data_IF_572074143488
#
_entry.id   IF_572074143488
#
_cell.length_a   1.000
_cell.length_b   1.000
_cell.length_c   1.000
_cell.angle_alpha   90.00
_cell.angle_beta   90.00
_cell.angle_gamma   90.00
#
_symmetry.space_group_name_H-M   'P 1'
#
loop_
_entity.id
_entity.type
_entity.pdbx_description
1 polymer ?
#
# COMPACT_ATOMS: atom_id res chain seq x y z
N UNK A 1 9.95 0.10 12.20
CA UNK A 1 10.01 0.01 10.30
C UNK A 1 11.52 0.27 10.40
N UNK A 2 12.01 1.35 10.27
CA UNK A 2 13.52 1.14 9.86
C UNK A 2 14.45 0.39 10.39
N UNK A 3 14.84 0.17 11.15
CA UNK A 3 15.07 -0.99 11.60
C UNK A 3 15.46 -2.80 10.76
N UNK A 4 13.81 -2.70 10.52
CA UNK A 4 13.10 -3.98 9.77
C UNK A 4 13.86 -3.45 8.40
N UNK A 5 13.78 -2.47 7.72
CA UNK A 5 14.46 -2.13 6.29
C UNK A 5 15.92 -2.59 6.16
N UNK A 6 16.96 -1.70 7.46
CA UNK A 6 18.00 -2.08 7.08
C UNK A 6 18.35 -3.73 7.59
N UNK A 7 17.85 -4.36 7.95
CA UNK A 7 17.80 -5.73 8.39
C UNK A 7 17.90 -6.90 7.30
N UNK A 8 17.27 -6.25 6.20
CA UNK A 8 16.74 -6.84 4.60
C UNK A 8 17.31 -6.17 3.73
N UNK A 9 18.09 -6.36 2.80
CA UNK A 9 18.15 -5.41 1.53
C UNK A 9 16.75 -5.43 0.31
N UNK A 10 15.91 -4.63 0.40
CA UNK A 10 14.71 -4.77 -0.22
C UNK A 10 14.27 -3.39 -0.40
N UNK A 11 13.27 -3.20 -1.54
CA UNK A 11 12.97 -2.28 -2.71
C UNK A 11 11.45 -2.45 -2.55
N UNK A 12 10.95 -1.26 -3.29
CA UNK A 12 10.13 -1.39 -3.82
C UNK A 12 9.80 -0.52 -5.58
N UNK A 13 8.67 -0.88 -6.31
CA UNK A 13 8.49 -0.43 -7.87
C UNK A 13 7.14 -0.11 -8.02
N UNK A 14 6.80 1.05 -8.61
CA UNK A 14 5.45 1.33 -9.08
C UNK A 14 5.40 0.59 -10.21
N UNK A 15 4.20 -0.02 -10.51
CA UNK A 15 4.19 -0.99 -11.57
C UNK A 15 2.59 -0.16 -12.37
N UNK A 16 2.81 0.34 -13.52
CA UNK A 16 1.95 1.78 -14.31
C UNK A 16 1.64 0.91 -15.83
N UNK A 17 0.12 0.62 -16.11
CA UNK A 17 -0.27 0.67 -17.01
C UNK A 17 -1.12 -0.70 -17.18
N UNK A 18 -1.14 -1.57 -16.06
CA UNK A 18 -1.68 -2.89 -15.91
C UNK A 18 -2.62 -3.00 -15.19
N UNK A 19 -3.32 -3.94 -15.34
CA UNK A 19 -4.43 -3.95 -14.30
C UNK A 19 -4.21 -4.84 -12.84
N UNK A 20 -4.62 -4.95 -12.18
CA UNK A 20 -4.13 -5.80 -10.35
C UNK A 20 -4.16 -7.42 -10.92
N UNK A 21 -4.65 -7.82 -11.63
CA UNK A 21 -4.41 -9.31 -11.88
C UNK A 21 -3.08 -9.63 -12.97
N UNK A 22 -2.68 -8.94 -13.87
CA UNK A 22 -1.81 -9.02 -14.84
C UNK A 22 -0.62 -8.51 -13.60
N UNK A 23 -0.69 -7.53 -12.48
CA UNK A 23 0.88 -7.40 -12.19
C UNK A 23 1.10 -8.12 -10.95
N UNK A 24 -0.19 -9.55 -10.62
CA UNK A 24 -0.17 -10.27 -9.61
C UNK A 24 0.63 -11.05 -10.58
N UNK A 25 0.25 -11.25 -11.85
CA UNK A 25 1.24 -12.88 -12.53
C UNK A 25 2.21 -11.74 -12.73
N UNK A 26 2.70 -10.74 -13.47
CA UNK A 26 4.34 -10.36 -13.07
C UNK A 26 5.13 -10.47 -11.71
N UNK A 27 4.01 -10.70 -11.01
CA UNK A 27 4.97 -10.97 -9.39
C UNK A 27 5.04 -12.41 -9.32
N UNK A 28 4.09 -13.19 -9.92
CA UNK A 28 4.44 -14.51 -9.66
C UNK A 28 5.71 -15.21 -10.74
N UNK A 29 5.68 -14.75 -11.45
CA UNK A 29 6.80 -14.75 -12.83
C UNK A 29 7.78 -14.39 -12.49
N UNK A 30 8.25 -13.06 -11.51
CA UNK A 30 9.03 -13.03 -11.28
C UNK A 30 9.45 -13.49 -9.89
N UNK A 31 8.40 -13.89 -8.72
CA UNK A 31 8.90 -14.89 -8.23
C UNK A 31 9.44 -16.46 -8.31
N UNK A 32 9.15 -17.04 -9.36
CA UNK A 32 9.70 -18.29 -10.00
C UNK A 32 11.28 -18.50 -10.18
N UNK A 33 11.82 -16.95 -10.05
CA UNK A 33 13.15 -16.84 -10.59
C UNK A 33 13.97 -16.47 -9.43
N UNK A 34 13.73 -16.05 -8.28
CA UNK A 34 14.20 -15.81 -7.05
C UNK A 34 13.97 -16.93 -5.72
N UNK A 35 15.32 -16.72 -4.84
CA UNK A 35 14.76 -17.27 -3.43
C UNK A 35 13.00 -16.78 -3.30
N UNK A 36 13.18 -17.48 -2.03
CA UNK A 36 11.96 -17.60 -1.13
C UNK A 36 11.79 -15.91 -0.56
N UNK A 37 13.23 -15.53 -0.12
CA UNK A 37 13.72 -14.42 0.90
C UNK A 37 13.56 -13.20 -0.28
N UNK A 38 13.60 -13.27 -1.45
CA UNK A 38 13.86 -12.19 -2.48
C UNK A 38 12.07 -11.99 -3.18
N UNK A 39 11.28 -12.80 -2.65
CA UNK A 39 9.95 -12.69 -3.44
C UNK A 39 9.10 -11.83 -3.12
N UNK A 40 8.61 -10.92 -3.93
CA UNK A 40 7.88 -9.79 -4.29
C UNK A 40 6.33 -9.90 -3.97
N UNK A 41 5.29 -8.80 -3.84
CA UNK A 41 3.93 -8.92 -3.43
C UNK A 41 3.50 -7.57 -3.95
N UNK A 42 2.61 -7.40 -4.72
CA UNK A 42 1.52 -6.12 -4.40
C UNK A 42 1.36 -5.53 -2.83
N UNK A 43 1.97 -4.49 -2.57
CA UNK A 43 2.09 -3.85 -1.30
C UNK A 43 0.87 -2.55 -1.27
N UNK A 44 0.66 -1.91 -2.71
CA UNK A 44 -0.22 -0.95 -2.49
C UNK A 44 -0.87 -1.09 -3.76
N UNK A 45 -2.52 -1.10 -3.81
CA UNK A 45 -3.75 -0.84 -4.76
C UNK A 45 -3.51 0.68 -4.78
N UNK A 46 -3.23 1.18 -5.20
CA UNK A 46 -3.36 2.56 -5.50
C UNK A 46 -4.64 2.93 -5.75
N UNK A 47 -4.26 2.42 -7.27
CA UNK A 47 -5.61 3.25 -8.53
C UNK A 47 -5.97 2.16 -9.61
N UNK A 48 -6.68 1.98 -10.64
CA UNK A 48 -6.61 1.33 -12.04
C UNK A 48 -5.03 1.85 -12.96
N UNK A 49 -4.33 1.11 -13.07
CA UNK A 49 -3.34 1.49 -13.78
C UNK A 49 -1.82 1.35 -12.90
N UNK A 50 -1.83 1.55 -12.00
CA UNK A 50 -0.93 1.99 -10.55
C UNK A 50 -1.21 1.21 -9.69
N UNK A 51 0.21 0.20 -9.75
CA UNK A 51 -0.12 -0.16 -8.10
C UNK A 51 1.59 -0.84 -7.79
N UNK A 52 1.84 -0.63 -6.25
CA UNK A 52 3.37 -0.69 -6.13
C UNK A 52 3.58 -2.03 -5.35
N UNK A 53 4.28 -2.44 -5.85
CA UNK A 53 5.36 -3.83 -5.50
C UNK A 53 6.23 -3.39 -4.94
N UNK A 54 6.53 -4.27 -3.97
CA UNK A 54 7.41 -4.60 -2.94
C UNK A 54 8.11 -6.10 -2.64
N UNK A 55 8.99 -6.30 -2.15
CA UNK A 55 10.01 -7.20 -1.58
C UNK A 55 11.42 -7.14 -1.67
N UNK A 56 11.96 -8.24 -1.98
CA UNK A 56 13.49 -8.01 -2.00
C UNK A 56 14.33 -7.60 -3.39
N UNK A 57 15.35 -6.95 -3.24
CA UNK A 57 16.24 -6.30 -4.40
C UNK A 57 15.77 -7.36 -5.54
N UNK A 58 16.46 -8.24 -5.55
CA UNK A 58 16.94 -9.35 -6.79
C UNK A 58 14.64 -9.65 -7.18
N UNK A 59 14.40 -9.39 -6.29
CA UNK A 59 12.79 -10.05 -6.69
C UNK A 59 12.36 -8.56 -7.54
N UNK A 60 12.34 -7.48 -6.88
CA UNK A 60 12.17 -5.94 -7.31
C UNK A 60 12.99 -6.13 -8.99
N UNK A 61 14.35 -6.10 -9.49
CA UNK A 61 14.75 -6.36 -10.88
C UNK A 61 14.25 -7.08 -11.43
N UNK A 62 13.41 -8.66 -11.10
CA UNK A 62 12.97 -9.47 -11.85
C UNK A 62 11.58 -8.96 -12.30
N UNK A 63 10.63 -8.47 -11.38
CA UNK A 63 9.78 -7.66 -12.02
C UNK A 63 9.66 -6.47 -13.28
N UNK A 64 11.12 -5.94 -12.88
CA UNK A 64 11.38 -4.57 -13.94
C UNK A 64 11.52 -5.03 -14.99
N UNK A 65 12.62 -6.25 -15.18
CA UNK A 65 13.03 -7.36 -16.60
C UNK A 65 11.90 -7.65 -17.30
N UNK A 66 10.76 -8.15 -16.44
CA UNK A 66 9.58 -8.89 -17.30
C UNK A 66 8.47 -7.46 -17.25
N UNK A 67 8.31 -6.45 -16.37
CA UNK A 67 7.32 -5.73 -17.36
C UNK A 67 7.03 -5.19 -18.12
N UNK A 68 7.96 -5.30 -19.45
CA UNK A 68 7.94 -4.70 -20.64
C UNK A 68 7.13 -6.02 -21.39
N UNK A 69 7.33 -6.93 -21.11
CA UNK A 69 6.63 -8.41 -21.38
C UNK A 69 5.28 -8.93 -21.15
N UNK A 70 5.11 -8.51 -20.10
CA UNK A 70 3.43 -7.58 -19.39
C UNK A 70 2.93 -6.84 -20.11
N UNK A 71 3.70 -6.23 -20.61
CA UNK A 71 2.77 -5.22 -21.57
C UNK A 71 2.50 -3.62 -20.31
N UNK A 72 3.66 -3.53 -19.34
CA UNK A 72 3.39 -2.28 -18.28
C UNK A 72 4.17 -1.35 -18.94
N UNK A 73 3.45 -0.71 -19.19
CA UNK A 73 4.15 1.03 -19.44
C UNK A 73 5.32 1.30 -18.70
N UNK A 74 5.36 1.55 -17.72
CA UNK A 74 6.78 1.60 -16.94
C UNK A 74 6.40 0.99 -15.46
N UNK A 75 7.56 1.32 -15.05
CA UNK A 75 8.24 0.67 -13.84
C UNK A 75 9.07 2.20 -13.54
N UNK A 76 9.10 1.96 -12.15
CA UNK A 76 9.13 3.33 -11.33
C UNK A 76 9.61 2.70 -9.73
N UNK A 77 11.20 3.10 -9.36
CA UNK A 77 11.79 2.87 -8.38
C UNK A 77 11.16 3.37 -6.93
N UNK A 78 10.71 3.38 -6.36
CA UNK A 78 10.13 4.23 -5.25
C UNK A 78 11.16 4.55 -4.27
N UNK A 79 11.44 6.18 -3.75
CA UNK A 79 12.51 6.61 -2.92
C UNK A 79 12.11 5.83 -1.14
N UNK A 80 12.31 4.86 -1.01
CA UNK A 80 11.82 4.02 0.35
C UNK A 80 12.89 3.46 0.96
N UNK A 81 12.94 3.37 2.17
CA UNK A 81 14.15 2.51 2.88
C UNK A 81 13.96 1.65 2.99
N UNK A 82 12.49 0.27 2.45
CA UNK A 82 13.01 -1.03 2.29
C UNK A 82 11.49 -1.32 1.96
N UNK A 83 11.31 -2.71 1.80
CA UNK A 83 9.76 -3.19 1.52
C UNK A 83 8.74 -3.29 2.33
N UNK A 84 8.22 -2.11 2.05
CA UNK A 84 6.69 -1.83 3.57
C UNK A 84 5.56 -2.78 3.08
N UNK A 85 5.16 -3.26 3.83
CA UNK A 85 3.51 -3.79 3.49
C UNK A 85 3.87 -5.43 3.33
N UNK A 86 4.89 -5.94 3.76
CA UNK A 86 5.38 -7.28 3.54
C UNK A 86 5.61 -7.67 4.77
N UNK A 87 6.01 -9.42 4.20
CA UNK A 87 6.82 -10.03 5.53
C UNK A 87 7.69 -9.76 5.64
N UNK A 88 8.85 -8.64 5.02
CA UNK A 88 9.79 -8.06 5.70
C UNK A 88 9.53 -7.13 6.58
N UNK A 89 8.71 -6.75 6.84
CA UNK A 89 8.06 -6.05 8.13
C UNK A 89 7.52 -6.32 9.26
N UNK A 90 8.06 -7.72 9.20
CA UNK A 90 7.25 -8.70 10.69
C UNK A 90 8.20 -8.28 12.01
N UNK A 91 9.83 -8.04 11.85
CA UNK A 91 10.53 -7.40 12.88
C UNK A 91 10.08 -6.51 13.34
N UNK A 92 8.87 -5.35 13.20
CA UNK A 92 8.78 -4.16 13.43
C UNK A 92 7.57 -4.56 14.28
N UNK A 93 6.95 -5.93 13.93
CA UNK A 93 5.26 -5.81 14.49
C UNK A 93 4.73 -5.71 16.04
N UNK A 94 6.32 -6.31 16.65
CA UNK A 94 6.22 -6.64 18.16
C UNK A 94 6.48 -5.34 18.52
N UNK A 95 7.47 -4.14 17.90
CA UNK A 95 7.57 -3.43 18.79
C UNK A 95 6.27 -2.41 18.90
N UNK A 96 6.03 -2.50 17.55
CA UNK A 96 4.36 -1.70 16.89
C UNK A 96 3.65 -1.76 17.83
N UNK A 97 2.95 -2.89 18.35
CA UNK A 97 1.87 -3.89 19.34
C UNK A 97 2.20 -3.47 20.54
N UNK A 98 3.50 -3.32 20.88
CA UNK A 98 4.10 -2.92 22.70
C UNK A 98 3.17 -1.54 22.49
N UNK A 99 4.03 -0.91 21.30
CA UNK A 99 3.59 0.68 21.56
C UNK A 99 2.22 0.89 21.48
N UNK A 100 1.19 0.24 20.47
CA UNK A 100 -0.03 0.22 20.82
C UNK A 100 -0.69 -0.05 22.35
N UNK A 101 -0.41 -0.80 22.55
CA UNK A 101 -0.91 -1.58 23.68
C UNK A 101 -0.52 -0.09 25.03
N UNK A 102 0.71 0.45 25.02
CA UNK A 102 0.57 1.71 25.76
C UNK A 102 -0.09 2.86 25.42
N UNK A 103 -0.74 2.82 24.46
CA UNK A 103 -1.48 3.86 23.42
C UNK A 103 -2.65 4.26 24.27
N UNK A 104 -3.40 5.08 24.96
CA UNK A 104 -4.79 4.98 24.84
C UNK A 104 -5.82 5.62 23.83
N UNK A 105 -5.96 4.31 22.85
CA UNK A 105 -7.01 4.57 21.78
C UNK A 105 -8.50 4.54 22.16
N UNK A 106 -9.51 5.95 21.84
CA UNK A 106 -10.47 5.67 21.94
C UNK A 106 -11.41 6.15 20.77
N UNK A 107 -12.35 5.33 21.11
CA UNK A 107 -13.47 5.39 19.63
C UNK A 107 -13.66 6.44 19.28
N UNK A 108 -13.50 6.37 17.87
CA UNK A 108 -13.19 7.50 16.93
C UNK A 108 -14.86 8.06 16.51
N UNK A 109 -15.06 9.17 16.38
CA UNK A 109 -16.33 9.84 16.37
C UNK A 109 -17.15 9.33 14.68
N UNK A 110 -16.01 9.79 14.04
CA UNK A 110 -16.04 9.12 12.93
C UNK A 110 -15.41 7.57 12.17
N UNK A 111 -15.90 6.57 11.83
CA UNK A 111 -14.59 5.52 11.73
C UNK A 111 -14.12 5.43 10.57
N UNK A 112 -12.48 4.91 11.15
CA UNK A 112 -12.04 5.05 10.51
C UNK A 112 -11.75 4.07 9.39
N UNK A 113 -11.64 3.83 8.08
CA UNK A 113 -11.21 2.71 6.77
C UNK A 113 -9.90 2.71 6.70
N UNK A 114 -9.80 1.30 7.36
CA UNK A 114 -8.41 0.22 7.29
C UNK A 114 -8.23 0.29 6.18
N UNK A 115 -6.88 -0.37 5.74
CA UNK A 115 -6.05 0.18 4.70
C UNK A 115 -5.98 -1.31 4.54
N UNK A 116 -6.06 -2.23 5.50
CA UNK A 116 -5.85 -3.99 5.50
C UNK A 116 -7.00 -4.93 4.78
N UNK A 117 -8.52 -4.28 5.05
CA UNK A 117 -9.45 -4.60 4.76
C UNK A 117 -10.47 -4.18 4.25
N UNK A 118 -10.14 -2.47 3.80
CA UNK A 118 -11.16 -1.49 3.35
C UNK A 118 -12.07 -1.09 4.21
N UNK A 119 -12.60 -1.81 5.56
CA UNK A 119 -13.81 -1.93 5.74
C UNK A 119 -13.76 -0.31 7.04
N UNK A 120 -14.83 0.57 7.54
CA UNK A 120 -14.93 1.36 8.35
C UNK A 120 -15.13 0.47 10.28
N UNK A 121 -13.74 0.66 10.69
CA UNK A 121 -13.83 0.41 12.30
C UNK A 121 -13.55 1.67 13.24
N UNK A 122 -14.70 1.42 14.54
CA UNK A 122 -14.79 2.62 15.77
C UNK A 122 -14.52 1.51 17.07
N UNK A 123 -14.20 0.73 16.99
CA UNK A 123 -13.86 -0.55 18.36
C UNK A 123 -12.33 0.07 18.21
N UNK A 124 -11.61 0.38 19.55
CA UNK A 124 -10.46 0.64 19.94
C UNK A 124 -9.73 -0.69 19.56
N UNK A 125 -9.76 -1.56 19.94
CA UNK A 125 -9.52 -3.31 20.22
C UNK A 125 -8.97 -3.19 18.79
N UNK A 126 -9.85 -3.13 18.23
CA UNK A 126 -9.91 -3.77 16.22
C UNK A 126 -9.04 -3.04 16.27
N UNK A 127 -9.09 -1.54 16.23
CA UNK A 127 -8.09 -0.43 15.72
C UNK A 127 -6.80 -0.92 15.51
N UNK A 128 -6.32 -0.93 16.92
CA UNK A 128 -5.42 -1.61 17.80
C UNK A 128 -4.40 -2.48 17.04
N UNK A 129 -5.50 -3.38 16.40
CA UNK A 129 -5.11 -5.06 16.12
C UNK A 129 -4.77 -5.40 14.48
N UNK A 130 -5.63 -4.06 13.58
CA UNK A 130 -5.38 -3.80 12.52
C UNK A 130 -3.96 -2.38 12.03
N UNK A 131 -3.80 -1.72 13.39
CA UNK A 131 -2.68 -0.96 12.95
C UNK A 131 -1.25 -1.67 12.87
N UNK A 132 -1.51 -2.90 14.01
CA UNK A 132 -0.29 -3.71 13.86
C UNK A 132 0.09 -4.66 12.34
N UNK A 133 -1.43 -4.98 12.31
CA UNK A 133 -1.54 -5.95 11.31
C UNK A 133 -1.11 -5.04 9.40
N UNK A 134 -1.01 -3.89 9.93
CA UNK A 134 -1.04 -2.84 8.41
C UNK A 134 0.39 -2.74 8.04
N UNK A 135 1.24 -2.94 9.09
CA UNK A 135 2.88 -3.19 8.54
C UNK A 135 3.03 -3.59 7.76
N UNK A 136 2.43 -5.39 7.73
CA UNK A 136 2.55 -6.61 7.10
C UNK A 136 1.98 -6.78 5.84
N UNK A 137 0.91 -5.74 5.83
CA UNK A 137 -0.32 -5.88 4.97
C UNK A 137 -0.30 -5.28 3.83
N UNK A 138 -0.87 -5.75 2.56
CA UNK A 138 -0.98 -4.88 1.63
C UNK A 138 -1.98 -3.32 1.60
N UNK A 139 -2.08 -2.24 1.28
CA UNK A 139 -2.61 -1.00 1.17
C UNK A 139 -3.75 -0.81 0.00
N UNK A 140 -5.62 -1.43 0.36
CA UNK A 140 -6.02 -1.71 -0.45
C UNK A 140 -6.80 -0.11 -0.53
N UNK A 141 -6.40 0.86 -1.05
CA UNK A 141 -6.67 2.29 -1.02
C UNK A 141 -7.67 2.35 -2.17
N UNK A 142 -7.63 1.53 -3.20
CA UNK A 142 -8.53 2.07 -4.31
C UNK A 142 -9.85 1.26 -4.00
N UNK A 143 -9.86 0.28 -3.61
CA UNK A 143 -11.13 -0.64 -2.75
C UNK A 143 -12.15 0.35 -2.01
N UNK A 144 -10.58 1.06 -1.26
CA UNK A 144 -11.48 2.11 -0.31
C UNK A 144 -12.22 3.33 -1.26
N UNK A 145 -11.69 3.67 -2.05
CA UNK A 145 -11.81 4.80 -2.75
C UNK A 145 -13.04 4.42 -3.77
N UNK A 146 -13.19 3.54 -4.44
CA UNK A 146 -14.07 3.04 -5.12
C UNK A 146 -15.42 2.86 -4.27
N UNK A 147 -15.59 2.54 -3.09
CA UNK A 147 -16.41 1.94 -2.57
C UNK A 147 -17.30 3.20 -1.80
N UNK A 148 -16.45 4.24 -1.57
CA UNK A 148 -16.30 5.37 -1.19
C UNK A 148 -17.17 6.51 -1.99
N UNK A 149 -16.97 6.07 -3.44
CA UNK A 149 -17.61 6.65 -4.35
C UNK A 149 -18.98 6.03 -4.47
N UNK A 150 -19.03 4.74 -4.73
CA UNK A 150 -20.17 3.67 -5.19
C UNK A 150 -20.86 4.35 -3.88
N UNK A 151 -20.84 4.55 -2.70
CA UNK A 151 -21.90 5.06 -1.57
C UNK A 151 -22.11 6.51 -1.50
N UNK A 152 -21.66 7.30 -2.27
CA UNK A 152 -22.24 8.45 -2.16
C UNK A 152 -21.23 9.75 -2.10
N UNK A 153 -19.71 9.45 -1.92
CA UNK A 153 -19.03 10.23 -1.47
C UNK A 153 -18.90 12.08 -2.24
N UNK A 154 -19.69 12.75 -1.79
CA UNK A 154 -19.35 13.93 -2.80
C UNK A 154 -18.63 15.04 -2.10
N UNK A 155 -17.81 14.89 -1.25
CA UNK A 155 -16.60 15.99 -0.92
C UNK A 155 -15.62 15.08 -0.24
N UNK A 156 -14.52 15.51 -0.67
CA UNK A 156 -13.13 14.54 0.28
C UNK A 156 -12.02 15.97 0.41
N UNK A 157 -11.08 15.71 1.33
CA UNK A 157 -10.08 16.36 1.63
C UNK A 157 -9.20 15.47 1.94
N UNK A 158 -8.27 16.09 1.10
CA UNK A 158 -6.71 15.57 1.25
C UNK A 158 -5.92 16.62 2.48
N UNK A 159 -5.84 16.04 3.48
CA UNK A 159 -4.62 17.09 4.67
C UNK A 159 -3.52 16.78 4.82
N UNK A 160 -2.52 17.79 4.43
CA UNK A 160 -1.14 17.56 4.83
C UNK A 160 -0.45 18.38 3.40
N UNK A 161 0.85 18.46 3.51
CA UNK A 161 1.86 18.32 2.16
C UNK A 161 1.73 17.61 0.73
N UNK A 162 1.53 18.67 -0.18
CA UNK A 162 1.34 17.88 -1.28
C UNK A 162 -0.03 17.53 -1.98
N UNK A 163 -0.09 16.69 -3.05
CA UNK A 163 -1.61 16.85 -3.88
C UNK A 163 -1.67 14.89 -4.52
N UNK A 164 -0.68 14.52 -3.43
CA UNK A 164 -0.51 13.03 -3.84
C UNK A 164 -2.01 12.14 -4.24
N UNK A 165 -2.55 12.16 -3.38
CA UNK A 165 -4.11 11.24 -2.87
C UNK A 165 -5.00 11.85 -4.41
N UNK A 166 -5.00 13.58 -3.61
CA UNK A 166 -6.10 14.13 -4.94
C UNK A 166 -5.54 13.28 -6.07
N UNK A 167 -4.52 13.59 -6.78
CA UNK A 167 -3.80 12.61 -8.36
C UNK A 167 -4.47 11.49 -8.28
N UNK A 168 -4.74 10.44 -7.16
CA UNK A 168 -4.58 8.99 -7.54
C UNK A 168 -6.15 8.81 -7.14
N UNK A 169 -6.97 9.61 -6.73
CA UNK A 169 -8.40 9.51 -6.48
C UNK A 169 -9.11 10.18 -7.84
N UNK A 170 -8.18 11.40 -8.83
CA UNK A 170 -8.74 11.48 -9.72
C UNK A 170 -8.47 10.95 -11.04
N UNK A 171 -7.40 9.87 -10.54
CA UNK A 171 -7.45 8.90 -11.63
C UNK A 171 -8.27 7.32 -11.55
N UNK A 172 -8.96 7.28 -10.03
CA UNK A 172 -10.15 6.12 -10.14
C UNK A 172 -11.75 6.97 -10.51
N UNK A 173 -11.55 8.46 -10.20
CA UNK A 173 -12.72 9.22 -11.17
C UNK A 173 -12.10 10.48 -10.89
N UNK A 174 -12.48 10.82 -12.32
CA UNK A 174 -11.36 12.32 -12.78
C UNK A 174 -12.66 13.58 -12.08
N UNK A 175 -14.43 13.15 -11.64
CA UNK A 175 -15.44 13.57 -11.28
C UNK A 175 -15.13 14.05 -9.81
N UNK A 176 -14.31 12.78 -9.14
CA UNK A 176 -14.28 13.10 -7.79
C UNK A 176 -14.23 14.86 -7.19
N UNK A 177 -15.10 15.04 -5.95
CA UNK A 177 -14.10 16.10 -5.71
C UNK A 177 -13.61 16.37 -4.27
N UNK A 178 -11.84 16.45 -5.13
CA UNK A 178 -10.99 16.63 -3.57
C UNK A 178 -10.45 17.90 -3.55
N UNK A 179 -10.22 18.20 -2.38
CA UNK A 179 -9.48 19.86 -1.69
C UNK A 179 -8.51 19.55 -1.60
N UNK A 180 -7.19 19.73 -1.16
CA UNK A 180 -6.03 19.78 -0.80
C UNK A 180 -6.07 21.15 0.52
N UNK A 181 -5.91 20.77 1.68
CA UNK A 181 -5.46 21.70 2.41
C UNK A 181 -4.14 20.95 3.05
N UNK A 182 -3.50 22.85 2.43
CA UNK A 182 -2.08 22.76 2.85
C UNK A 182 -1.73 22.81 4.59
N UNK A 183 -0.26 22.55 5.25
CA UNK A 183 0.01 22.95 6.57
C UNK A 183 0.65 24.44 6.05
#
# INVERSE_FOLDING_TARGET
>A
MQDASDAANSAMVSVIGLDSEKVQQLCDAANEDVDEKERVQIANFLCPGNYAVSGGVKGIEAVEAKAKSFKARMTVRLAVAGAFHTSFMQPAVSRLESALAATEIRSPRIPVISNVDAQPHSDPETIKKILAQQVTSPVHWETTVTTLLGRGLEKSYELGPGKVIAGIIKRINKGASIENIGA
#
